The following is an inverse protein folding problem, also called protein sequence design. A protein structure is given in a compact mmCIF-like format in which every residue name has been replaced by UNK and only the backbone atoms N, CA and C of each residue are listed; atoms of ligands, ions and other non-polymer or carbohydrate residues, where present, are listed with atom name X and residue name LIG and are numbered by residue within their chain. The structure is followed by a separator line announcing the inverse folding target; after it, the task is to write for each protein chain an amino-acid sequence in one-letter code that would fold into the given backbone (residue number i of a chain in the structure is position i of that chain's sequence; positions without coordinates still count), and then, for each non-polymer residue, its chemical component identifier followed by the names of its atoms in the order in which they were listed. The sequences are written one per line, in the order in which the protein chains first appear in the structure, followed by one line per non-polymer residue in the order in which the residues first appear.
data_IF_770380927307
#
_entry.id   IF_770380927307
#
_cell.length_a   1.000
_cell.length_b   1.000
_cell.length_c   1.000
_cell.angle_alpha   90.00
_cell.angle_beta   90.00
_cell.angle_gamma   90.00
#
_symmetry.space_group_name_H-M   'P 1'
#
loop_
_entity.id
_entity.type
_entity.pdbx_description
1 polymer ?
#
# COMPACT_ATOMS: atom_id res chain seq x y z
N UNK A 1 -8.71 -35.46 23.43
CA UNK A 1 -9.88 -34.97 22.06
C UNK A 1 -8.88 -35.45 21.35
N UNK A 2 -9.12 -36.05 20.03
CA UNK A 2 -8.43 -36.11 19.08
C UNK A 2 -8.66 -35.07 17.87
N UNK A 3 -7.78 -34.34 16.95
CA UNK A 3 -8.15 -33.49 15.87
C UNK A 3 -9.40 -33.63 15.32
N UNK A 4 -9.67 -35.17 14.68
CA UNK A 4 -10.82 -34.91 13.66
C UNK A 4 -12.18 -34.84 14.55
N UNK A 5 -12.34 -35.18 16.14
CA UNK A 5 -13.25 -34.99 16.86
C UNK A 5 -13.84 -33.67 16.52
N UNK A 6 -12.61 -32.51 17.40
CA UNK A 6 -12.66 -31.03 16.93
C UNK A 6 -13.14 -31.01 15.76
N UNK A 7 -12.34 -31.13 14.43
CA UNK A 7 -13.41 -30.21 13.49
C UNK A 7 -14.82 -30.73 13.08
N UNK A 8 -14.58 -32.21 13.40
CA UNK A 8 -16.31 -32.70 13.30
C UNK A 8 -17.47 -32.14 13.87
N UNK A 9 -16.79 -31.70 15.64
CA UNK A 9 -18.14 -30.90 16.19
C UNK A 9 -18.22 -29.69 15.58
N UNK A 10 -17.13 -28.90 14.97
CA UNK A 10 -16.71 -27.72 14.44
C UNK A 10 -17.54 -27.05 13.13
N UNK A 11 -17.82 -28.48 12.04
CA UNK A 11 -18.73 -28.93 11.37
C UNK A 11 -19.80 -28.72 11.58
N UNK A 12 -20.25 -29.76 12.05
CA UNK A 12 -21.71 -29.97 12.95
C UNK A 12 -22.38 -28.76 13.33
N UNK A 13 -21.62 -27.83 13.87
CA UNK A 13 -22.20 -26.37 14.26
C UNK A 13 -21.97 -25.25 13.63
N UNK A 14 -21.54 -25.69 12.13
CA UNK A 14 -21.35 -24.16 11.30
C UNK A 14 -23.07 -23.96 10.92
N UNK A 15 -23.29 -23.16 10.51
CA UNK A 15 -24.62 -22.42 9.60
C UNK A 15 -24.74 -22.73 8.52
N UNK A 16 -25.76 -22.91 8.19
CA UNK A 16 -26.36 -23.29 6.96
C UNK A 16 -25.34 -22.29 5.53
N UNK A 17 -24.83 -22.75 4.72
CA UNK A 17 -24.37 -21.57 3.69
C UNK A 17 -25.76 -20.55 3.40
N UNK A 18 -25.38 -19.67 3.39
CA UNK A 18 -25.98 -18.54 3.15
C UNK A 18 -25.51 -18.30 1.54
N UNK A 19 -26.58 -18.11 0.46
CA UNK A 19 -25.64 -17.10 -1.13
C UNK A 19 -25.18 -15.57 -0.47
N UNK A 20 -23.59 -15.76 -1.32
CA UNK A 20 -23.33 -14.01 -0.24
C UNK A 20 -24.30 -13.10 -1.53
N UNK A 21 -24.68 -12.00 -0.69
CA UNK A 21 -25.36 -10.71 -1.79
C UNK A 21 -24.77 -10.59 -2.87
N UNK A 22 -25.61 -10.13 -3.89
CA UNK A 22 -25.12 -9.51 -5.26
C UNK A 22 -24.40 -8.09 -4.47
N UNK A 23 -23.24 -8.02 -5.13
CA UNK A 23 -22.07 -6.61 -4.46
C UNK A 23 -22.47 -5.62 -5.66
N UNK A 24 -22.54 -6.53 -7.32
CA UNK A 24 -22.04 -5.73 -8.44
C UNK A 24 -22.20 -3.90 -8.79
N UNK A 25 -23.43 -4.07 -7.57
CA UNK A 25 -24.17 -2.34 -8.28
C UNK A 25 -23.70 -1.43 -6.48
N UNK A 26 -22.90 -1.82 -5.73
CA UNK A 26 -23.25 -0.97 -4.82
C UNK A 26 -22.23 0.26 -4.81
N UNK A 27 -23.13 0.96 -4.81
CA UNK A 27 -22.88 2.65 -4.60
C UNK A 27 -22.52 3.19 -6.28
N UNK A 28 -22.45 4.81 -5.93
CA UNK A 28 -22.51 5.59 -7.30
C UNK A 28 -21.35 5.29 -8.12
N UNK A 29 -21.37 4.92 -9.33
CA UNK A 29 -19.48 5.16 -10.24
C UNK A 29 -18.88 6.27 -9.99
N UNK A 30 -17.84 6.77 -9.46
CA UNK A 30 -17.26 8.02 -9.68
C UNK A 30 -16.90 8.60 -10.94
N UNK A 31 -17.23 9.64 -11.03
CA UNK A 31 -16.97 10.36 -12.75
C UNK A 31 -15.20 10.64 -13.36
N UNK A 32 -14.76 10.65 -11.72
CA UNK A 32 -13.31 10.66 -12.23
C UNK A 32 -12.35 9.62 -10.83
N UNK A 33 -11.88 8.69 -11.33
CA UNK A 33 -11.21 7.79 -10.41
C UNK A 33 -9.84 8.51 -9.42
N UNK A 34 -9.29 9.29 -10.68
CA UNK A 34 -7.89 10.16 -10.50
C UNK A 34 -8.70 11.11 -9.83
N UNK A 35 -9.05 12.07 -9.81
CA UNK A 35 -9.46 12.99 -8.95
C UNK A 35 -10.25 12.58 -7.40
N UNK A 36 -11.35 11.01 -7.49
CA UNK A 36 -11.38 10.62 -6.60
C UNK A 36 -10.26 10.16 -5.61
N UNK A 37 -9.14 9.20 -6.20
CA UNK A 37 -7.92 8.77 -5.55
C UNK A 37 -7.38 10.06 -4.89
N UNK A 38 -6.99 11.02 -5.16
CA UNK A 38 -6.39 12.04 -4.66
C UNK A 38 -7.01 12.66 -3.88
N UNK A 39 -8.21 12.86 -3.85
CA UNK A 39 -9.21 13.44 -3.03
C UNK A 39 -9.13 12.38 -1.33
N UNK A 40 -9.35 11.97 -1.43
CA UNK A 40 -9.53 10.76 -0.42
C UNK A 40 -8.02 10.38 0.15
N UNK A 41 -6.99 10.46 -1.07
CA UNK A 41 -5.47 9.84 0.09
C UNK A 41 -5.13 11.54 0.64
N UNK A 42 -5.76 12.47 -0.04
CA UNK A 42 -4.90 13.92 0.40
C UNK A 42 -5.58 14.11 1.70
N UNK A 43 -6.96 13.96 1.82
CA UNK A 43 -8.00 14.21 3.10
C UNK A 43 -7.28 13.13 4.44
N UNK A 44 -6.55 11.51 4.12
CA UNK A 44 -6.12 11.07 5.19
C UNK A 44 -4.76 11.37 5.67
N UNK A 45 -4.25 12.57 5.01
CA UNK A 45 -2.99 12.72 5.18
C UNK A 45 -1.68 12.61 4.15
N UNK A 46 -2.22 11.25 2.97
CA UNK A 46 -1.26 11.64 2.17
C UNK A 46 -1.05 12.33 0.65
N UNK A 47 0.13 12.11 0.43
CA UNK A 47 0.15 13.26 -1.35
C UNK A 47 0.17 12.60 -2.00
N UNK A 48 -0.40 13.24 -3.71
CA UNK A 48 -0.68 12.81 -4.93
C UNK A 48 0.57 13.52 -5.33
N UNK A 49 1.01 12.68 -6.60
CA UNK A 49 2.09 14.07 -7.44
C UNK A 49 2.17 13.18 -8.84
N UNK A 50 1.60 14.24 -9.58
CA UNK A 50 1.20 13.50 -10.96
C UNK A 50 2.82 13.32 -12.05
N UNK A 51 3.21 12.31 -12.27
CA UNK A 51 3.94 12.05 -12.82
C UNK A 51 3.82 11.44 -14.65
N UNK A 52 4.88 11.92 -15.57
CA UNK A 52 4.64 10.96 -16.76
C UNK A 52 5.64 10.04 -16.87
N UNK A 53 6.77 10.01 -16.15
CA UNK A 53 7.86 8.82 -16.41
C UNK A 53 8.92 8.96 -15.55
N UNK A 54 9.50 7.97 -14.84
CA UNK A 54 10.48 7.54 -14.14
C UNK A 54 11.60 9.27 -13.87
N UNK A 55 12.01 9.82 -15.40
CA UNK A 55 12.91 10.93 -14.52
C UNK A 55 11.97 11.97 -13.73
N UNK A 56 10.83 12.42 -14.07
CA UNK A 56 10.11 13.02 -13.15
C UNK A 56 10.55 12.77 -11.76
N UNK A 57 9.93 11.31 -11.65
CA UNK A 57 10.19 10.96 -10.03
C UNK A 57 11.67 11.61 -9.65
N UNK A 58 12.95 10.77 -10.58
CA UNK A 58 13.79 11.02 -10.33
C UNK A 58 14.31 12.62 -9.96
N UNK A 59 13.55 13.45 -10.17
CA UNK A 59 14.35 14.97 -10.25
C UNK A 59 13.00 15.25 -9.00
N UNK A 60 11.75 14.82 -8.36
CA UNK A 60 11.74 15.33 -7.41
C UNK A 60 12.11 14.73 -6.38
N UNK A 61 12.42 13.26 -6.42
CA UNK A 61 13.29 12.23 -5.17
C UNK A 61 15.29 13.53 -4.70
N UNK A 62 15.37 13.93 -5.92
CA UNK A 62 16.95 14.69 -6.12
C UNK A 62 16.44 15.98 -5.23
N UNK A 63 15.26 16.59 -5.45
CA UNK A 63 14.56 18.05 -5.13
C UNK A 63 14.19 17.59 -3.15
N UNK A 64 13.67 16.72 -3.30
CA UNK A 64 12.68 16.84 -1.76
C UNK A 64 13.73 15.58 -1.04
N UNK A 65 14.71 14.68 -1.43
CA UNK A 65 14.86 13.63 -0.50
C UNK A 65 16.72 13.64 -0.49
N UNK A 66 17.35 14.52 -1.06
CA UNK A 66 18.68 14.94 -1.21
C UNK A 66 19.50 14.64 0.12
N UNK A 67 20.62 13.37 0.28
CA UNK A 67 21.18 13.36 1.41
C UNK A 67 20.28 12.39 2.46
N UNK A 68 19.33 11.92 1.96
CA UNK A 68 18.92 10.72 2.54
C UNK A 68 19.19 9.67 2.23
N UNK A 69 18.77 8.62 3.62
CA UNK A 69 19.00 7.02 2.89
C UNK A 69 17.89 6.88 2.21
N UNK A 70 18.10 6.06 0.66
CA UNK A 70 16.87 6.29 -0.24
C UNK A 70 16.78 4.31 -0.21
N UNK A 71 15.57 3.36 -0.31
CA UNK A 71 15.59 2.25 -0.54
C UNK A 71 14.58 1.72 -2.19
N UNK A 72 14.60 1.34 -3.03
CA UNK A 72 13.81 0.54 -4.22
C UNK A 72 14.28 -0.82 -4.71
N UNK A 73 13.43 -1.30 -4.80
CA UNK A 73 13.26 -2.16 -5.74
C UNK A 73 12.97 -2.25 -7.42
N UNK A 74 12.95 -0.86 -7.33
CA UNK A 74 12.19 -0.35 -9.06
C UNK A 74 13.41 0.02 -9.65
N UNK A 75 13.77 -0.81 -10.96
CA UNK A 75 15.03 -1.07 -11.51
C UNK A 75 15.50 0.54 -12.42
N UNK A 76 14.42 1.00 -12.95
CA UNK A 76 14.53 2.74 -13.38
C UNK A 76 14.91 3.62 -12.37
N UNK A 77 14.76 3.65 -10.86
CA UNK A 77 15.13 4.31 -9.74
C UNK A 77 16.41 3.70 -9.32
N UNK A 78 17.22 2.80 -9.59
CA UNK A 78 18.17 2.16 -9.01
C UNK A 78 19.27 2.70 -8.68
N UNK A 79 19.82 3.77 -9.51
CA UNK A 79 21.01 5.15 -9.51
C UNK A 79 21.02 6.12 -8.39
N UNK A 80 19.50 6.19 -7.51
CA UNK A 80 18.79 6.95 -6.66
C UNK A 80 18.73 6.57 -5.44
N UNK A 81 19.32 5.13 -4.83
CA UNK A 81 18.62 4.13 -4.03
C UNK A 81 20.02 3.50 -3.60
N UNK A 82 20.22 2.91 -2.49
CA UNK A 82 20.97 2.26 -2.04
C UNK A 82 20.89 0.96 -2.72
N UNK A 83 22.32 0.19 -2.87
CA UNK A 83 22.46 -1.26 -3.59
C UNK A 83 21.87 -2.36 -2.03
N UNK A 84 21.83 -3.36 -2.24
CA UNK A 84 21.96 -4.41 -1.75
C UNK A 84 21.26 -5.01 -0.11
N UNK A 85 19.77 -3.98 -0.35
CA UNK A 85 19.38 -3.95 1.20
C UNK A 85 17.93 -5.01 1.53
N UNK A 86 17.80 -5.63 -0.45
CA UNK A 86 16.88 -6.41 -0.08
C UNK A 86 17.29 -7.62 0.62
N UNK A 87 18.21 -8.32 1.12
CA UNK A 87 18.99 -9.40 1.87
C UNK A 87 19.64 -8.98 2.95
N UNK A 88 18.93 -7.89 3.24
CA UNK A 88 19.81 -7.60 4.85
C UNK A 88 19.32 -7.84 5.76
N UNK A 89 19.85 -7.44 7.04
CA UNK A 89 18.71 -7.44 8.38
C UNK A 89 17.77 -6.61 8.20
N UNK A 90 16.43 -6.77 8.71
CA UNK A 90 15.42 -6.14 8.45
C UNK A 90 15.47 -4.80 9.63
N UNK A 91 16.12 -5.15 10.38
CA UNK A 91 16.36 -3.81 11.86
C UNK A 91 17.53 -2.64 11.32
N UNK A 92 18.54 -3.45 9.94
CA UNK A 92 19.34 -2.33 9.29
C UNK A 92 18.59 -1.11 8.50
N UNK A 93 17.32 -1.52 8.75
CA UNK A 93 16.35 -0.22 7.81
C UNK A 93 15.60 0.63 8.53
N UNK A 94 16.10 0.60 9.74
CA UNK A 94 15.50 1.74 10.65
C UNK A 94 15.44 3.36 10.06
N UNK A 95 16.66 3.50 9.92
CA UNK A 95 17.15 4.95 9.02
C UNK A 95 16.86 5.09 7.81
N UNK A 96 15.91 4.59 6.97
CA UNK A 96 15.15 4.58 5.65
C UNK A 96 14.76 5.99 6.07
N UNK A 97 14.78 6.97 5.17
CA UNK A 97 14.36 8.11 5.08
C UNK A 97 13.20 8.26 4.07
N UNK A 98 13.59 7.37 2.30
CA UNK A 98 12.72 7.10 1.82
C UNK A 98 12.88 5.30 1.44
N UNK A 99 10.94 4.89 1.22
CA UNK A 99 11.33 3.91 0.45
C UNK A 99 10.29 4.31 -0.91
N UNK A 100 11.09 3.42 -2.01
CA UNK A 100 10.08 3.82 -3.43
C UNK A 100 10.08 2.25 -3.35
N UNK A 101 8.57 1.83 -3.46
CA UNK A 101 7.85 0.78 -3.93
C UNK A 101 6.93 0.92 -5.31
N UNK A 102 6.83 -0.04 -5.88
CA UNK A 102 6.04 -0.10 -7.12
C UNK A 102 4.39 -0.61 -6.61
N UNK A 103 3.56 0.06 -6.28
CA UNK A 103 1.75 -0.63 -6.15
C UNK A 103 1.37 -1.42 -7.68
N UNK A 104 0.41 -1.95 -7.25
CA UNK A 104 -0.60 -2.73 -8.19
C UNK A 104 -1.03 -1.91 -8.49
N UNK A 105 -1.98 -1.66 -8.14
CA UNK A 105 -3.29 -1.02 -8.64
C UNK A 105 -3.89 0.19 -6.81
N UNK A 106 -4.39 1.18 -7.39
CA UNK A 106 -4.83 1.89 -5.92
C UNK A 106 -6.64 1.50 -6.20
N UNK A 107 -6.90 2.11 -4.76
CA UNK A 107 -8.55 1.94 -4.43
C UNK A 107 -9.24 3.50 -4.53
N UNK A 108 -9.70 4.40 -5.36
CA UNK A 108 -10.40 5.78 -5.62
C UNK A 108 -11.34 5.96 -3.92
N UNK A 109 -11.59 5.01 -3.75
CA UNK A 109 -12.83 4.64 -2.80
C UNK A 109 -12.36 5.16 -1.28
N UNK A 110 -10.89 4.69 -1.22
CA UNK A 110 -10.62 5.02 0.25
C UNK A 110 -8.60 5.22 0.24
N UNK A 111 -8.42 5.24 -1.17
CA UNK A 111 -7.04 6.24 -1.35
C UNK A 111 -5.57 4.94 -1.29
N UNK A 112 -6.48 3.96 -0.74
CA UNK A 112 -5.17 2.73 -0.72
C UNK A 112 -4.66 2.06 -1.66
N UNK A 113 -3.64 1.73 -1.82
CA UNK A 113 -2.80 0.97 -2.93
C UNK A 113 -2.13 -0.41 -2.39
N UNK A 114 -2.49 -1.05 -3.07
CA UNK A 114 -2.45 -2.71 -3.06
C UNK A 114 -0.53 -2.99 -3.62
N UNK A 115 -0.29 -3.53 -2.15
CA UNK A 115 1.24 -4.06 -2.52
C UNK A 115 1.15 -5.24 -1.74
N UNK A 116 1.80 -6.33 -2.33
CA UNK A 116 2.48 -7.61 -2.41
C UNK A 116 4.10 -7.84 -1.84
N UNK A 117 4.41 -8.63 -1.02
CA UNK A 117 5.76 -8.84 -0.58
C UNK A 117 6.76 -8.63 -1.81
N UNK A 118 5.97 -9.57 -3.11
CA UNK A 118 6.71 -9.12 -3.91
C UNK A 118 7.65 -7.76 -4.42
N UNK A 119 6.74 -6.97 -4.37
CA UNK A 119 7.11 -5.60 -4.34
C UNK A 119 7.52 -4.62 -3.33
N UNK A 120 7.29 -5.21 -2.33
CA UNK A 120 8.14 -4.40 -0.94
C UNK A 120 9.45 -4.93 -0.80
N UNK A 121 10.30 -6.27 -1.33
CA UNK A 121 11.15 -6.60 -1.63
C UNK A 121 11.33 -6.79 -0.10
N UNK A 122 11.52 -6.50 1.23
CA UNK A 122 10.90 -6.78 2.60
C UNK A 122 9.51 -6.57 2.96
N UNK A 123 9.03 -7.54 3.37
CA UNK A 123 8.06 -7.19 3.86
C UNK A 123 7.95 -6.23 5.04
N UNK A 124 9.04 -5.61 5.69
CA UNK A 124 9.07 -4.52 6.74
C UNK A 124 8.93 -3.03 6.26
N UNK A 125 9.80 -2.93 4.90
CA UNK A 125 10.16 -1.79 3.86
C UNK A 125 9.00 -0.78 4.24
N UNK A 126 7.59 -1.09 3.67
CA UNK A 126 6.99 0.17 3.68
C UNK A 126 6.31 0.44 4.78
N UNK A 127 6.93 -0.30 6.32
CA UNK A 127 6.23 -0.19 7.82
C UNK A 127 7.80 0.61 8.30
N UNK A 128 8.59 0.43 7.72
CA UNK A 128 10.07 0.93 9.19
C UNK A 128 10.60 2.01 8.49
N UNK A 129 10.00 2.97 7.14
CA UNK A 129 10.95 3.71 6.83
C UNK A 129 9.88 5.34 6.96
N UNK A 130 10.83 6.36 7.06
CA UNK A 130 10.04 7.62 7.49
C UNK A 130 9.08 7.98 6.46
N UNK A 131 9.30 7.89 4.85
CA UNK A 131 8.77 8.27 4.11
C UNK A 131 8.53 7.27 3.02
N UNK A 132 7.21 6.53 2.60
CA UNK A 132 7.05 5.56 2.05
C UNK A 132 6.45 6.45 0.93
N UNK A 133 6.63 6.12 -0.67
CA UNK A 133 6.36 6.38 -1.70
C UNK A 133 6.00 5.27 -2.38
N UNK A 134 4.61 5.12 -3.16
CA UNK A 134 3.91 4.27 -3.96
C UNK A 134 3.75 4.77 -5.17
N UNK A 135 4.46 4.05 -6.57
CA UNK A 135 4.34 4.44 -7.70
C UNK A 135 3.39 3.32 -8.18
N UNK A 136 2.41 3.50 -8.82
CA UNK A 136 1.33 3.49 -9.97
C UNK A 136 0.73 3.93 -10.95
N UNK A 137 0.34 2.85 -11.94
CA UNK A 137 -0.27 3.82 -13.22
C UNK A 137 -1.72 4.05 -12.90
N UNK A 138 -1.89 5.06 -13.39
CA UNK A 138 -3.46 6.00 -13.34
C UNK A 138 -4.50 5.23 -14.16
N UNK A 139 -4.23 4.32 -15.05
CA UNK A 139 -5.18 3.16 -15.25
C UNK A 139 -5.26 1.89 -14.42
N UNK A 140 -4.27 1.90 -13.61
CA UNK A 140 -4.55 0.82 -12.34
C UNK A 140 -5.28 1.11 -11.73
N UNK A 141 -5.88 2.76 -11.56
CA UNK A 141 -6.88 2.59 -10.25
C UNK A 141 -8.19 1.66 -10.92
N UNK A 142 -8.53 1.17 -9.21
CA UNK A 142 -9.82 0.68 -9.46
C UNK A 142 -11.39 1.57 -8.24
N UNK A 143 -12.35 1.18 -8.55
CA UNK A 143 -13.28 2.37 -8.26
C UNK A 143 -13.81 1.99 -6.27
N UNK A 144 -14.14 0.77 -6.29
CA UNK A 144 -14.08 0.46 -5.06
C UNK A 144 -13.52 -0.84 -4.15
N UNK A 145 -13.47 -1.28 -3.49
CA UNK A 145 -12.97 -2.39 -2.18
C UNK A 145 -13.00 -3.68 -3.14
N UNK A 146 -14.39 -3.46 -3.18
CA UNK A 146 -15.08 -4.83 -3.99
C UNK A 146 -14.35 -4.99 -5.65
N UNK A 147 -14.43 -4.06 -6.27
CA UNK A 147 -13.50 -4.47 -7.60
C UNK A 147 -12.09 -4.39 -7.56
N UNK A 148 -11.35 -4.42 -6.14
CA UNK A 148 -10.12 -4.83 -5.78
C UNK A 148 -9.92 -6.08 -4.89
N UNK A 149 -11.16 -6.50 -4.26
CA UNK A 149 -10.68 -8.10 -3.99
C UNK A 149 -11.22 -9.23 -5.32
N UNK A 150 -12.28 -8.36 -6.26
CA UNK A 150 -12.70 -9.17 -7.81
C UNK A 150 -10.95 -9.47 -8.38
N UNK A 151 -10.57 -8.33 -8.49
CA UNK A 151 -9.05 -8.22 -9.61
C UNK A 151 -7.64 -8.95 -8.16
N UNK A 152 -7.98 -9.02 -7.22
CA UNK A 152 -6.57 -9.79 -6.42
C UNK A 152 -7.26 -11.47 -6.56
N UNK A 153 -8.54 -11.88 -6.88
CA UNK A 153 -8.90 -12.80 -6.85
C UNK A 153 -8.42 -14.18 -6.15
N UNK A 154 -7.79 -15.24 -7.12
CA UNK A 154 -7.40 -15.87 -6.29
C UNK A 154 -5.67 -15.71 -6.15
N UNK A 155 -5.29 -14.87 -6.48
CA UNK A 155 -3.70 -14.88 -6.80
C UNK A 155 -3.57 -15.59 -5.51
N UNK A 156 -2.11 -16.08 -5.26
CA UNK A 156 -0.87 -16.70 -4.24
C UNK A 156 -0.24 -15.68 -3.91
N UNK A 157 0.05 -15.18 -2.44
CA UNK A 157 0.72 -14.62 -2.57
C UNK A 157 1.04 -14.67 -0.91
N UNK A 158 2.03 -15.03 -0.38
CA UNK A 158 2.84 -14.90 1.14
C UNK A 158 2.13 -14.19 2.15
N UNK A 159 2.53 -11.88 1.41
CA UNK A 159 1.73 -11.71 2.25
C UNK A 159 1.55 -10.18 1.32
N UNK A 160 0.40 -8.99 1.58
CA UNK A 160 0.03 -8.28 0.91
C UNK A 160 -0.80 -7.38 2.32
N UNK A 161 -0.98 -6.18 1.58
CA UNK A 161 -1.40 -5.15 2.38
C UNK A 161 -2.32 -3.98 1.45
N UNK A 162 -3.02 -3.62 1.98
CA UNK A 162 -3.87 -1.76 1.56
C UNK A 162 -3.11 -1.13 2.10
N UNK A 163 -2.22 0.02 1.52
CA UNK A 163 -1.94 1.12 2.55
C UNK A 163 -2.23 2.19 2.21
N UNK A 164 -2.67 3.04 2.95
CA UNK A 164 -3.36 4.89 2.47
C UNK A 164 -2.92 5.63 3.82
N UNK A 165 -2.29 6.38 3.01
CA UNK A 165 -2.18 7.54 3.63
C UNK A 165 -0.77 7.05 5.44
N UNK A 166 -0.48 8.11 5.71
CA UNK A 166 0.56 8.06 6.73
C UNK A 166 -0.05 7.38 7.58
N UNK A 167 1.13 6.80 9.23
CA UNK A 167 0.91 5.80 9.87
C UNK A 167 -0.06 6.68 10.95
N UNK A 168 -0.75 6.18 11.17
CA UNK A 168 -2.30 7.22 12.44
C UNK A 168 -2.00 6.58 13.95
N UNK A 169 -1.78 6.70 14.48
CA UNK A 169 -1.84 6.19 16.56
C UNK A 169 -2.77 7.24 17.14
N UNK A 170 -4.56 6.65 17.33
CA UNK A 170 -5.11 7.90 18.30
C UNK A 170 -5.20 7.50 19.24
N UNK A 171 -4.67 6.12 19.73
CA UNK A 171 -4.91 5.64 21.53
C UNK A 171 -3.91 6.25 22.57
N UNK A 172 -2.78 7.07 22.13
CA UNK A 172 -1.68 7.48 22.88
C UNK A 172 -2.35 9.11 23.68
N UNK A 173 -3.05 9.03 24.55
CA UNK A 173 -3.50 9.96 25.61
C UNK A 173 -4.44 10.93 24.80
N UNK A 174 -5.31 10.15 23.77
CA UNK A 174 -6.54 11.06 22.87
C UNK A 174 -5.66 11.99 22.22
N UNK A 175 -4.56 12.24 21.39
CA UNK A 175 -3.64 12.57 20.77
C UNK A 175 -3.40 11.70 19.78
N UNK A 176 -3.37 12.38 18.39
CA UNK A 176 -3.00 11.96 17.01
C UNK A 176 -1.40 11.65 16.94
N UNK A 177 -0.76 10.77 17.03
CA UNK A 177 0.27 10.42 16.41
C UNK A 177 0.74 10.14 15.29
N UNK A 178 1.79 10.80 14.81
CA UNK A 178 1.63 10.38 13.06
C UNK A 178 3.21 9.70 13.10
N UNK A 179 3.26 8.40 12.40
CA UNK A 179 4.73 7.92 12.70
C UNK A 179 5.32 6.96 13.28
N UNK A 180 4.48 6.80 14.51
CA UNK A 180 4.59 5.22 15.84
C UNK A 180 5.23 4.23 15.39
N UNK A 181 4.16 3.79 14.47
CA UNK A 181 4.18 2.18 13.99
C UNK A 181 4.44 2.09 12.42
N UNK A 182 4.90 3.38 11.52
CA UNK A 182 4.96 3.36 10.33
C UNK A 182 5.11 4.49 9.77
N UNK A 183 5.15 4.76 8.52
CA UNK A 183 5.66 6.12 7.92
C UNK A 183 5.28 7.10 8.39
N UNK A 184 5.96 8.39 8.90
CA UNK A 184 4.97 9.70 9.32
C UNK A 184 4.35 10.24 7.79
N UNK A 185 4.60 9.89 6.62
CA UNK A 185 4.36 10.43 5.59
C UNK A 185 4.21 9.39 4.18
N UNK A 186 3.31 9.85 3.57
CA UNK A 186 3.31 9.20 2.40
C UNK A 186 2.56 9.57 1.14
N UNK A 187 3.56 8.83 -0.02
CA UNK A 187 3.71 9.66 -1.49
C UNK A 187 2.82 8.87 -1.99
N UNK A 188 2.08 9.32 -3.13
CA UNK A 188 1.68 8.19 -4.27
C UNK A 188 2.18 8.92 -5.61
N UNK A 189 2.96 8.58 -6.51
CA UNK A 189 3.31 8.92 -7.44
C UNK A 189 2.11 8.05 -8.71
N UNK A 190 1.35 9.53 -8.98
CA UNK A 190 0.07 8.34 -10.25
C UNK A 190 1.22 9.11 -11.31
N UNK A 191 1.08 7.93 -12.37
CA UNK A 191 2.38 7.98 -13.55
C UNK A 191 1.15 7.34 -14.42
N UNK A 192 1.12 8.59 -16.04
CA UNK A 192 0.81 8.48 -17.11
C UNK A 192 0.64 7.35 -17.71
#
# INVERSE_FOLDING_TARGET
MSREKILAAVAKNKPDLTPLPEIQNFGNPYANLVEQFKAVLTAIGGEVVYVKDWEEIRAYIQTHFGGRRIVTNIDPLADVAQESWIKSDPHSLEDVGLAILKGQFGVAENGSIWVTETEMGQRVTPFIAETLALVIQKSELVPKMHDAYIRIGGERYGFGAFIAGPSKTADIEQSLVLGAHGPKSMLAFLME
#
